data_IF_039363780197
#
_entry.id   IF_039363780197
#
_cell.length_a   1.000
_cell.length_b   1.000
_cell.length_c   1.000
_cell.angle_alpha   90.00
_cell.angle_beta   90.00
_cell.angle_gamma   90.00
#
_symmetry.space_group_name_H-M   'P 1'
#
loop_
_entity.id
_entity.type
_entity.pdbx_description
1 polymer ?
#
# COMPACT_ATOMS: atom_id res chain seq x y z
N UNK A 1 -12.80 4.41 9.84
CA UNK A 1 -13.34 3.31 9.13
C UNK A 1 -11.88 2.60 8.59
N UNK A 2 -11.77 1.34 8.86
CA UNK A 2 -10.67 0.48 8.97
C UNK A 2 -11.52 -0.96 7.84
N UNK A 3 -11.16 -0.81 6.89
CA UNK A 3 -11.11 -1.37 5.48
C UNK A 3 -9.97 -2.44 6.10
N UNK A 4 -10.13 -3.89 6.64
CA UNK A 4 -9.06 -4.48 6.73
C UNK A 4 -8.69 -5.15 5.24
N UNK A 5 -7.30 -4.93 5.05
CA UNK A 5 -6.77 -5.16 3.67
C UNK A 5 -6.27 -6.51 3.79
N UNK A 6 -6.90 -7.82 3.59
CA UNK A 6 -6.80 -9.15 3.63
C UNK A 6 -6.11 -9.55 2.37
N UNK A 7 -6.94 -8.91 1.29
CA UNK A 7 -6.57 -9.11 -0.18
C UNK A 7 -6.01 -8.12 -1.34
N UNK A 8 -5.99 -8.33 -2.28
CA UNK A 8 -5.16 -7.11 -3.46
C UNK A 8 -6.50 -6.12 -3.37
N UNK A 9 -7.18 -7.13 -3.70
CA UNK A 9 -9.22 -6.71 -4.16
C UNK A 9 -9.39 -5.37 -3.25
N UNK A 10 -9.00 -5.79 -1.86
CA UNK A 10 -9.13 -5.55 -0.53
C UNK A 10 -8.77 -3.88 -0.14
N UNK A 11 -7.52 -3.89 -1.06
CA UNK A 11 -6.27 -2.86 -0.99
C UNK A 11 -6.44 -1.95 -1.96
N UNK A 12 -6.98 -2.17 -3.57
CA UNK A 12 -7.58 -1.79 -4.47
C UNK A 12 -9.36 -1.11 -3.94
N UNK A 13 -10.15 -1.15 -3.24
CA UNK A 13 -11.24 -0.71 -2.86
C UNK A 13 -10.63 0.50 -1.53
N UNK A 14 -10.15 -0.11 -0.89
CA UNK A 14 -9.33 1.48 0.25
C UNK A 14 -8.45 2.11 -0.64
N UNK A 15 -8.13 2.18 -1.70
CA UNK A 15 -7.31 2.87 -2.34
C UNK A 15 -8.22 4.07 -3.51
N UNK A 16 -9.07 3.00 -3.69
CA UNK A 16 -10.42 3.85 -4.38
C UNK A 16 -11.47 4.88 -3.62
N UNK A 17 -11.50 3.99 -2.46
CA UNK A 17 -12.52 4.84 -1.52
C UNK A 17 -11.21 6.49 -0.73
N UNK A 18 -10.07 5.86 -1.03
CA UNK A 18 -9.19 7.38 -0.41
C UNK A 18 -9.04 8.24 -1.31
N UNK A 19 -8.62 7.87 -3.39
CA UNK A 19 -8.88 8.40 -3.77
C UNK A 19 -10.12 9.68 -3.98
N UNK A 20 -11.17 8.49 -3.86
CA UNK A 20 -12.38 9.12 -3.96
C UNK A 20 -12.86 10.37 -2.81
N UNK A 21 -12.06 10.21 -1.71
CA UNK A 21 -12.17 11.36 -0.56
C UNK A 21 -11.43 12.45 -0.83
N UNK A 22 -10.41 12.22 -2.04
CA UNK A 22 -9.97 13.31 -2.23
C UNK A 22 -8.25 13.43 -2.17
N UNK A 23 -7.47 12.42 -1.61
CA UNK A 23 -6.25 11.77 -2.15
C UNK A 23 -5.77 12.06 -3.37
N UNK A 24 -4.70 12.43 -3.71
CA UNK A 24 -4.46 12.71 -5.31
C UNK A 24 -4.11 11.15 -5.48
N UNK A 25 -2.95 10.97 -4.58
CA UNK A 25 -2.10 9.42 -4.55
C UNK A 25 -2.36 8.67 -3.50
N UNK A 26 -2.16 7.53 -3.11
CA UNK A 26 -2.57 6.39 -2.35
C UNK A 26 -1.79 5.57 -2.77
N UNK A 27 -0.63 5.15 -1.38
CA UNK A 27 0.32 4.01 -1.15
C UNK A 27 -0.27 3.08 0.03
N UNK A 28 -0.67 1.69 -0.41
CA UNK A 28 -0.86 0.92 0.84
C UNK A 28 0.35 -0.27 0.91
N UNK A 29 1.09 -0.57 1.66
CA UNK A 29 2.09 -1.47 2.24
C UNK A 29 1.16 -2.75 2.02
N UNK A 30 1.53 -3.62 1.73
CA UNK A 30 1.10 -4.89 1.39
C UNK A 30 2.13 -6.02 2.06
N UNK A 31 2.89 -5.30 2.97
CA UNK A 31 4.16 -6.58 3.74
C UNK A 31 4.75 -7.30 2.48
N UNK A 32 4.85 -9.09 2.48
CA UNK A 32 5.85 -9.21 1.85
C UNK A 32 5.39 -9.25 0.16
N UNK A 33 3.79 -8.93 0.07
CA UNK A 33 3.19 -8.62 -1.09
C UNK A 33 3.85 -7.52 -2.02
N UNK A 34 4.14 -6.45 -0.98
CA UNK A 34 5.18 -5.57 -1.89
C UNK A 34 3.80 -3.78 -1.36
N UNK A 35 3.82 -3.42 -2.64
CA UNK A 35 3.13 -1.90 -2.40
C UNK A 35 2.01 -1.57 -3.44
N UNK A 36 0.80 -1.41 -3.13
CA UNK A 36 0.18 -1.14 -4.07
C UNK A 36 -0.18 1.01 -4.00
N UNK A 37 0.10 0.95 -5.66
CA UNK A 37 0.14 2.75 -5.63
C UNK A 37 -0.66 2.91 -6.30
N UNK A 38 -1.74 4.16 -6.23
CA UNK A 38 -3.11 4.23 -7.03
C UNK A 38 -2.63 6.11 -7.27
N UNK A 39 -3.36 6.54 -8.13
CA UNK A 39 -3.75 7.69 -8.46
C UNK A 39 -4.50 7.98 -9.50
N UNK A 40 -4.82 9.18 -9.80
CA UNK A 40 -5.54 9.67 -10.86
C UNK A 40 -5.31 8.92 -12.21
N UNK A 41 -3.95 8.95 -12.68
CA UNK A 41 -3.05 7.82 -13.67
C UNK A 41 -3.24 6.22 -13.49
N UNK A 42 -4.04 5.58 -12.37
CA UNK A 42 -4.36 4.67 -12.49
C UNK A 42 -3.68 3.56 -10.83
N UNK A 43 -3.89 2.79 -11.31
CA UNK A 43 -3.53 1.32 -10.06
C UNK A 43 -2.46 0.87 -10.41
N UNK A 44 -1.18 0.37 -9.74
CA UNK A 44 -0.15 -0.31 -10.07
C UNK A 44 0.13 -0.86 -9.08
N UNK A 45 0.72 -2.45 -8.87
CA UNK A 45 1.59 -3.33 -7.56
C UNK A 45 2.69 -3.00 -8.24
N UNK A 46 3.46 -2.54 -7.40
CA UNK A 46 4.58 -2.97 -6.94
C UNK A 46 5.26 -4.05 -6.04
N UNK A 47 5.92 -5.23 -6.78
CA UNK A 47 6.47 -6.30 -5.59
C UNK A 47 7.06 -6.06 -4.90
N UNK A 48 6.85 -6.65 -3.58
CA UNK A 48 7.94 -6.50 -2.57
C UNK A 48 9.78 -7.20 -3.29
N UNK A 49 10.61 -6.60 -2.28
CA UNK A 49 12.01 -7.31 -2.69
C UNK A 49 12.20 -8.24 -1.55
N UNK A 50 12.30 -9.44 -2.36
CA UNK A 50 12.42 -11.05 -1.14
C UNK A 50 13.63 -10.49 -0.79
N UNK A 51 13.42 -10.69 0.65
CA UNK A 51 14.40 -10.11 1.98
C UNK A 51 13.65 -10.76 2.84
N UNK A 52 14.62 -11.81 3.96
CA UNK A 52 14.18 -12.62 4.89
C UNK A 52 13.81 -11.70 5.99
N UNK A 53 12.35 -11.52 6.47
CA UNK A 53 12.08 -11.03 7.28
C UNK A 53 12.78 -11.37 8.65
N UNK A 54 13.84 -10.32 9.55
CA UNK A 54 14.66 -10.33 10.44
C UNK A 54 13.55 -10.06 12.09
N UNK A 55 13.57 -8.70 11.35
CA UNK A 55 12.23 -7.70 12.54
C UNK A 55 11.53 -7.09 11.40
N UNK A 56 10.49 -6.57 11.83
CA UNK A 56 9.26 -6.04 11.03
C UNK A 56 8.99 -4.44 11.74
N UNK A 57 9.62 -4.18 12.47
CA UNK A 57 9.64 -3.18 13.90
C UNK A 57 9.47 -1.87 12.70
N UNK A 58 9.16 -0.74 12.84
CA UNK A 58 9.39 0.08 11.99
C UNK A 58 9.21 0.11 10.28
N UNK A 59 9.15 -0.82 10.11
CA UNK A 59 8.51 -1.15 8.28
C UNK A 59 7.62 0.15 7.58
N UNK A 60 6.75 0.51 8.08
CA UNK A 60 6.27 1.57 8.03
C UNK A 60 6.37 2.65 7.96
N UNK A 61 7.04 3.43 9.07
CA UNK A 61 7.56 4.62 8.83
C UNK A 61 8.98 4.52 8.09
N UNK A 62 9.90 3.53 7.86
CA UNK A 62 10.96 3.82 7.20
C UNK A 62 10.50 3.99 5.31
N UNK A 63 9.44 3.20 4.97
CA UNK A 63 8.45 3.11 3.98
C UNK A 63 8.04 4.75 3.66
N UNK A 64 7.26 5.37 4.27
CA UNK A 64 6.98 6.48 4.50
C UNK A 64 7.95 7.65 4.64
N UNK A 65 8.85 7.50 5.09
CA UNK A 65 10.48 8.16 5.57
C UNK A 65 11.13 7.97 4.06
N UNK A 66 11.21 7.14 2.82
CA UNK A 66 11.75 6.67 1.92
C UNK A 66 11.20 7.32 0.61
N UNK A 67 9.67 7.85 0.51
CA UNK A 67 8.64 7.47 -0.64
C UNK A 67 8.34 9.46 -0.61
#
# INVERSE_FOLDING_TARGET
TGVTVDSSAAAEEAAATMLAAGARNVIITLGERGTLFASAAGVEHIPARRVQAVDTTAAGDTFVGGF
#
